data_IF_567644950193
#
_entry.id   IF_567644950193
#
_cell.length_a   1.000
_cell.length_b   1.000
_cell.length_c   1.000
_cell.angle_alpha   90.00
_cell.angle_beta   90.00
_cell.angle_gamma   90.00
#
_symmetry.space_group_name_H-M   'P 1'
#
loop_
_entity.id
_entity.type
_entity.pdbx_description
1 polymer ?
#
# COMPACT_ATOMS: atom_id res chain seq x y z
N UNK A 1 9.38 -3.11 23.95
CA UNK A 1 7.78 -3.56 24.19
C UNK A 1 7.08 -3.00 22.60
N UNK A 2 6.34 -3.89 22.66
CA UNK A 2 5.41 -4.01 21.57
C UNK A 2 4.25 -2.55 21.80
N UNK A 3 4.57 -2.13 20.34
CA UNK A 3 3.97 -0.58 20.00
C UNK A 3 2.60 -0.76 19.58
N UNK A 4 1.44 -0.36 20.48
CA UNK A 4 0.10 -0.49 20.28
C UNK A 4 -0.39 -0.26 18.93
N UNK A 5 -1.64 -1.17 18.36
CA UNK A 5 -2.11 -0.46 16.86
C UNK A 5 -3.32 0.02 17.53
N UNK A 6 -3.44 0.91 16.51
CA UNK A 6 -4.44 2.38 16.68
C UNK A 6 -5.71 1.47 17.05
N UNK A 7 -6.45 2.18 17.56
CA UNK A 7 -8.13 1.64 17.91
C UNK A 7 -9.05 1.94 16.31
N UNK A 8 -8.80 2.75 15.87
CA UNK A 8 -9.38 3.52 14.59
C UNK A 8 -8.25 4.06 13.29
N UNK A 9 -8.39 3.33 12.33
CA UNK A 9 -7.24 3.66 11.15
C UNK A 9 -7.98 3.76 9.68
N UNK A 10 -7.37 4.16 8.76
CA UNK A 10 -7.34 4.23 7.32
C UNK A 10 -6.17 4.02 6.63
N UNK A 11 -6.34 2.44 5.86
CA UNK A 11 -5.73 1.57 4.97
C UNK A 11 -5.07 2.93 3.65
N UNK A 12 -5.44 3.53 3.05
CA UNK A 12 -4.59 4.72 2.18
C UNK A 12 -5.54 5.94 2.17
N UNK A 13 -5.07 7.33 1.85
CA UNK A 13 -5.72 8.54 1.32
C UNK A 13 -5.35 9.02 0.42
N UNK A 14 -6.33 9.60 -0.19
CA UNK A 14 -6.37 10.23 -2.06
C UNK A 14 -4.99 11.59 -1.17
N UNK A 15 -4.39 11.55 -2.50
CA UNK A 15 -3.34 12.26 -2.77
C UNK A 15 -2.58 13.32 -3.52
N UNK A 16 -4.09 13.49 -4.41
CA UNK A 16 -4.05 14.43 -5.45
C UNK A 16 -4.24 16.11 -4.52
N UNK A 17 -4.79 15.92 -3.11
CA UNK A 17 -5.37 17.07 -2.88
C UNK A 17 -6.77 17.70 -3.28
N UNK A 18 -7.31 18.56 -2.24
CA UNK A 18 -8.73 18.61 -2.14
C UNK A 18 -9.07 19.66 -3.49
N UNK A 19 -8.29 20.28 -3.92
CA UNK A 19 -8.48 21.19 -4.98
C UNK A 19 -7.30 20.94 -5.83
N UNK A 20 -6.95 19.79 -5.90
CA UNK A 20 -5.93 19.10 -7.00
C UNK A 20 -4.70 19.88 -6.80
N UNK A 21 -4.29 19.72 -5.94
CA UNK A 21 -2.85 20.54 -5.85
C UNK A 21 -1.90 19.87 -6.32
N UNK A 22 -1.50 18.78 -6.34
CA UNK A 22 -0.30 17.47 -6.64
C UNK A 22 -0.42 17.77 -8.03
N UNK A 23 -1.80 17.53 -8.88
CA UNK A 23 -1.94 17.54 -10.28
C UNK A 23 -1.38 18.77 -10.64
N UNK A 24 -1.88 20.13 -10.40
CA UNK A 24 -1.19 21.48 -10.75
C UNK A 24 0.71 21.42 -10.60
N UNK A 25 0.87 20.91 -9.39
CA UNK A 25 2.17 21.13 -9.22
C UNK A 25 3.00 20.30 -10.50
N UNK A 26 2.53 18.97 -10.45
CA UNK A 26 2.95 18.18 -11.44
C UNK A 26 3.19 18.57 -13.19
N UNK A 27 1.90 19.01 -13.22
CA UNK A 27 1.52 19.44 -14.67
C UNK A 27 2.69 21.26 -14.73
N UNK A 28 2.87 21.68 -13.51
CA UNK A 28 3.96 22.85 -14.20
C UNK A 28 5.15 22.75 -14.02
N UNK A 29 5.40 21.36 -13.08
CA UNK A 29 7.12 21.11 -13.23
C UNK A 29 7.09 19.94 -14.56
N UNK A 30 5.94 19.36 -15.01
CA UNK A 30 6.48 18.73 -16.27
C UNK A 30 6.63 19.88 -17.25
N UNK A 31 6.25 20.81 -17.50
CA UNK A 31 5.98 21.87 -18.14
C UNK A 31 6.81 22.74 -18.03
N UNK A 32 8.23 22.84 -16.99
CA UNK A 32 9.60 23.97 -17.12
C UNK A 32 8.86 25.01 -15.82
N UNK A 33 7.51 25.06 -15.60
CA UNK A 33 7.32 26.44 -14.67
C UNK A 33 7.69 26.52 -13.64
N UNK A 34 7.91 25.34 -12.96
CA UNK A 34 8.41 25.20 -11.63
C UNK A 34 9.60 24.27 -11.53
N UNK A 35 11.06 24.60 -10.70
CA UNK A 35 11.80 23.10 -10.50
C UNK A 35 11.10 22.17 -9.82
N UNK A 36 12.58 21.19 -9.65
CA UNK A 36 12.29 20.18 -8.61
C UNK A 36 12.04 20.36 -6.72
N UNK A 37 12.56 21.60 -6.75
CA UNK A 37 12.74 21.74 -5.44
C UNK A 37 11.75 22.32 -4.92
N UNK A 38 10.71 23.13 -5.84
CA UNK A 38 9.70 23.59 -6.01
C UNK A 38 8.26 22.78 -5.93
N UNK A 39 8.55 22.02 -6.88
CA UNK A 39 7.52 20.26 -6.49
C UNK A 39 7.49 19.68 -5.39
N UNK A 40 8.69 19.45 -4.67
CA UNK A 40 9.14 19.04 -3.84
C UNK A 40 8.28 19.64 -2.34
N UNK A 41 8.61 20.58 -2.32
CA UNK A 41 7.86 21.44 -1.27
C UNK A 41 6.47 22.10 -1.65
N UNK A 42 5.98 21.80 -2.57
CA UNK A 42 4.57 21.89 -2.63
C UNK A 42 3.94 20.57 -2.48
N UNK A 43 4.38 19.32 -2.88
CA UNK A 43 3.66 18.40 -2.18
C UNK A 43 4.32 17.51 -0.77
N UNK A 44 5.40 18.76 0.04
CA UNK A 44 5.73 18.03 0.94
C UNK A 44 4.69 18.96 2.19
N UNK A 45 4.17 20.16 1.49
CA UNK A 45 2.93 20.75 1.97
C UNK A 45 1.63 20.17 2.09
N UNK A 46 1.15 19.79 1.22
CA UNK A 46 0.16 18.98 1.00
C UNK A 46 0.02 17.44 2.24
N UNK A 47 1.27 16.86 1.97
CA UNK A 47 1.27 15.58 3.20
C UNK A 47 1.25 16.15 4.24
N UNK A 48 1.79 17.16 4.66
CA UNK A 48 1.51 17.58 6.07
C UNK A 48 0.49 18.38 6.80
N UNK A 49 -0.18 18.83 5.76
CA UNK A 49 -1.33 19.63 5.66
C UNK A 49 -2.35 18.26 6.05
N UNK A 50 -2.10 16.91 5.11
CA UNK A 50 -2.95 15.95 5.02
C UNK A 50 -2.93 15.40 6.57
N UNK A 51 -1.72 14.80 7.04
CA UNK A 51 -1.61 14.48 8.14
C UNK A 51 -2.34 15.41 9.39
N UNK A 52 -2.06 16.26 9.23
CA UNK A 52 -3.03 17.60 10.51
C UNK A 52 -4.57 17.50 9.85
N UNK A 53 -4.80 17.33 8.90
CA UNK A 53 -6.62 17.00 8.43
C UNK A 53 -6.95 15.72 9.21
N UNK A 54 -6.12 14.90 8.69
CA UNK A 54 -7.01 13.35 9.22
C UNK A 54 -6.57 13.36 10.80
N UNK A 55 -5.97 13.69 11.67
CA UNK A 55 -6.13 14.06 13.07
C UNK A 55 -7.06 14.70 13.53
N UNK A 56 -7.36 15.61 12.81
CA UNK A 56 -8.54 17.04 13.30
C UNK A 56 -9.59 15.82 12.83
N UNK A 57 -9.70 15.19 12.11
CA UNK A 57 -11.09 13.80 11.81
C UNK A 57 -11.08 12.81 13.05
N UNK A 58 -9.87 12.81 13.95
CA UNK A 58 -10.01 12.06 14.72
C UNK A 58 -9.05 10.74 14.83
N UNK A 59 -8.10 10.60 13.73
CA UNK A 59 -7.16 9.82 13.44
C UNK A 59 -6.19 10.37 14.43
N UNK A 60 -5.97 10.52 15.90
CA UNK A 60 -5.03 11.59 16.62
C UNK A 60 -3.71 10.14 17.23
N UNK A 61 -4.39 8.89 17.17
CA UNK A 61 -3.66 8.11 17.76
C UNK A 61 -2.05 7.69 16.56
N UNK A 62 -1.01 7.02 17.33
CA UNK A 62 0.69 6.98 16.90
C UNK A 62 -0.44 5.69 15.69
N UNK A 63 0.07 6.12 14.28
CA UNK A 63 0.47 4.96 13.32
C UNK A 63 -0.89 4.29 12.96
N UNK A 64 -1.73 5.64 13.10
CA UNK A 64 -3.40 5.42 12.89
C UNK A 64 -3.41 6.25 11.02
N UNK A 65 -2.86 7.07 11.01
CA UNK A 65 -2.54 7.74 9.80
C UNK A 65 -1.52 6.82 8.87
N UNK A 66 -1.75 6.76 7.33
CA UNK A 66 -0.78 6.16 6.96
C UNK A 66 -0.13 6.91 6.11
N UNK A 67 1.15 6.91 5.40
CA UNK A 67 2.03 7.18 4.95
C UNK A 67 2.09 6.90 3.50
N UNK A 68 1.00 6.70 2.87
CA UNK A 68 0.36 6.01 1.26
C UNK A 68 0.72 7.11 0.35
N UNK A 69 1.52 8.39 0.35
CA UNK A 69 1.76 9.08 -0.74
C UNK A 69 2.52 8.72 -1.84
N UNK A 70 2.46 9.29 -2.91
CA UNK A 70 3.09 9.04 -3.90
C UNK A 70 3.29 10.50 -5.30
N UNK A 71 4.06 9.94 -5.77
CA UNK A 71 4.08 11.41 -7.20
C UNK A 71 3.26 10.95 -7.96
N UNK A 72 3.45 9.49 -8.28
CA UNK A 72 2.38 9.31 -9.25
C UNK A 72 1.82 7.86 -9.19
N UNK A 73 2.21 6.94 -8.90
CA UNK A 73 2.20 5.35 -8.58
C UNK A 73 2.43 4.71 -7.43
N UNK A 74 2.38 4.04 -6.48
CA UNK A 74 2.26 3.56 -5.82
C UNK A 74 2.79 2.04 -5.60
N UNK A 75 2.98 1.49 -7.07
CA UNK A 75 3.26 0.20 -7.30
C UNK A 75 4.56 0.55 -7.74
N UNK A 76 4.99 1.64 -8.56
CA UNK A 76 6.04 2.17 -8.79
C UNK A 76 6.85 2.71 -7.78
N UNK A 77 6.63 3.22 -7.27
CA UNK A 77 7.08 3.63 -5.93
C UNK A 77 8.00 2.07 -4.83
N UNK A 78 7.03 1.45 -4.62
CA UNK A 78 7.58 0.28 -4.24
C UNK A 78 8.58 -0.38 -5.42
N UNK A 79 8.19 -0.35 -6.59
CA UNK A 79 9.04 -1.24 -7.15
C UNK A 79 10.82 -0.60 -7.60
N UNK A 80 10.54 0.94 -6.94
CA UNK A 80 11.79 1.20 -6.77
C UNK A 80 12.35 1.55 -5.75
N UNK A 81 11.63 0.91 -4.77
CA UNK A 81 12.24 1.03 -3.03
C UNK A 81 12.41 -0.57 -2.97
N UNK A 82 12.60 -1.50 -4.06
CA UNK A 82 13.01 -2.98 -3.56
C UNK A 82 13.88 -3.01 -4.90
N UNK A 83 14.46 -1.90 -5.79
CA UNK A 83 15.39 -2.19 -6.84
C UNK A 83 15.14 -2.59 -8.14
N UNK A 84 13.15 -3.07 -8.35
CA UNK A 84 13.07 -3.88 -9.41
C UNK A 84 12.31 -2.87 -10.45
N UNK A 85 13.42 -2.42 -11.55
CA UNK A 85 13.80 -1.07 -12.31
C UNK A 85 13.86 -2.02 -13.94
N UNK A 86 12.57 -1.59 -14.07
CA UNK A 86 13.01 -2.09 -15.49
C UNK A 86 14.82 -1.72 -16.25
N UNK A 87 15.68 -2.47 -17.16
CA UNK A 87 16.21 -2.40 -17.82
C UNK A 87 15.93 -2.34 -19.21
N UNK A 88 15.83 -0.46 -19.44
CA UNK A 88 15.99 -0.05 -21.04
C UNK A 88 17.38 -0.48 -21.52
N UNK A 89 17.31 -0.64 -22.70
CA UNK A 89 18.69 -0.90 -23.23
C UNK A 89 19.24 0.73 -23.46
N UNK A 90 20.78 0.68 -23.03
CA UNK A 90 21.02 2.42 -23.45
C UNK A 90 20.43 3.25 -22.56
N UNK A 91 20.10 3.04 -21.14
CA UNK A 91 20.22 3.54 -19.74
C UNK A 91 21.58 3.57 -19.84
N UNK A 92 22.28 4.52 -20.17
CA UNK A 92 23.16 5.13 -19.34
C UNK A 92 23.04 5.87 -18.53
N UNK A 93 22.18 5.76 -17.70
CA UNK A 93 21.51 6.19 -16.16
C UNK A 93 22.70 5.57 -15.21
N UNK A 94 23.78 6.49 -14.62
CA UNK A 94 24.58 6.59 -13.92
C UNK A 94 23.43 6.24 -12.60
N UNK A 95 24.38 5.46 -11.89
CA UNK A 95 23.90 4.22 -10.62
C UNK A 95 22.98 5.65 -9.80
N UNK A 96 23.82 6.50 -10.20
CA UNK A 96 23.78 7.90 -8.91
C UNK A 96 22.57 8.86 -9.43
N UNK A 97 21.52 8.38 -10.26
CA UNK A 97 20.41 9.03 -11.07
C UNK A 97 19.25 7.86 -10.72
N UNK A 98 19.39 7.08 -9.98
CA UNK A 98 18.40 5.90 -9.76
C UNK A 98 17.59 6.56 -8.65
N UNK A 99 16.63 6.74 -8.92
CA UNK A 99 15.75 7.50 -7.68
C UNK A 99 15.88 8.98 -7.56
N UNK A 100 16.32 9.46 -9.03
CA UNK A 100 16.17 10.69 -8.88
C UNK A 100 14.33 11.40 -9.71
N UNK A 101 13.96 12.63 -9.20
CA UNK A 101 12.67 12.87 -9.55
C UNK A 101 12.25 12.87 -11.22
N UNK A 102 13.17 13.09 -11.65
CA UNK A 102 13.40 12.86 -13.64
C UNK A 102 13.52 11.35 -13.88
N UNK A 103 14.06 10.35 -13.15
CA UNK A 103 13.87 9.02 -13.49
C UNK A 103 12.86 8.06 -13.16
N UNK A 104 12.31 9.19 -12.06
CA UNK A 104 10.76 8.52 -11.82
C UNK A 104 9.78 8.68 -13.06
N UNK A 105 9.93 10.06 -13.18
CA UNK A 105 8.96 10.23 -14.07
C UNK A 105 9.00 10.29 -15.57
N UNK A 106 10.28 9.46 -15.69
CA UNK A 106 10.86 8.67 -16.97
C UNK A 106 10.31 7.60 -17.41
N UNK A 107 10.33 6.80 -15.95
CA UNK A 107 9.23 5.66 -15.83
C UNK A 107 7.72 5.58 -16.46
N UNK A 108 7.28 6.63 -15.54
CA UNK A 108 6.31 7.60 -15.49
C UNK A 108 5.58 7.42 -16.40
N UNK A 109 5.57 8.50 -17.27
CA UNK A 109 5.30 9.13 -18.48
C UNK A 109 6.31 9.06 -19.74
N UNK A 110 7.32 8.40 -20.04
CA UNK A 110 8.47 8.53 -21.26
C UNK A 110 9.37 9.94 -21.08
N UNK A 111 10.06 9.59 -22.22
CA UNK A 111 11.03 10.80 -22.64
C UNK A 111 11.15 10.38 -23.69
N UNK A 112 11.94 11.10 -24.85
CA UNK A 112 12.30 11.44 -26.30
C UNK A 112 12.66 9.85 -26.46
N UNK A 113 13.66 9.65 -25.24
CA UNK A 113 14.72 8.27 -25.80
C UNK A 113 14.06 6.72 -25.05
N UNK A 114 13.49 7.13 -24.18
CA UNK A 114 12.15 5.77 -23.41
C UNK A 114 10.98 5.84 -23.07
N UNK A 115 10.46 5.12 -23.66
CA UNK A 115 8.72 4.39 -23.65
C UNK A 115 8.37 4.47 -22.18
N UNK A 116 7.27 5.11 -21.16
CA UNK A 116 6.93 4.85 -20.58
C UNK A 116 6.72 2.82 -20.07
N UNK A 117 6.69 3.24 -18.99
CA UNK A 117 5.99 1.66 -18.43
C UNK A 117 4.50 1.72 -18.63
N UNK A 118 4.10 0.35 -18.97
CA UNK A 118 2.89 0.04 -19.38
C UNK A 118 1.77 0.00 -18.13
N UNK A 119 0.77 0.92 -18.59
CA UNK A 119 0.16 0.94 -17.77
C UNK A 119 -1.25 0.43 -17.44
N UNK A 120 -1.72 -0.29 -16.53
CA UNK A 120 -2.94 -1.32 -16.50
C UNK A 120 -4.10 -0.80 -15.26
N UNK A 121 -5.33 -1.72 -15.40
CA UNK A 121 -6.05 -1.37 -13.92
C UNK A 121 -5.49 -2.01 -13.09
N UNK A 122 -5.65 -1.08 -11.72
CA UNK A 122 -5.56 -1.95 -10.52
C UNK A 122 -6.93 -2.17 -10.08
N UNK A 123 -6.78 -3.63 -10.01
CA UNK A 123 -7.55 -4.36 -9.59
C UNK A 123 -9.34 -4.53 -10.90
N UNK A 124 -10.26 -4.56 -9.88
CA UNK A 124 -11.47 -4.24 -10.46
C UNK A 124 -11.76 -3.01 -10.17
N UNK A 125 -11.07 -1.77 -10.12
CA UNK A 125 -10.85 -0.41 -9.73
C UNK A 125 -10.75 0.39 -11.14
N UNK A 126 -11.11 1.82 -11.13
CA UNK A 126 -10.67 2.56 -12.26
C UNK A 126 -9.50 3.24 -11.67
N UNK A 127 -8.65 3.29 -11.33
CA UNK A 127 -7.51 3.58 -10.97
C UNK A 127 -6.23 2.71 -11.62
N UNK A 128 -5.58 3.19 -12.27
CA UNK A 128 -4.51 2.39 -12.76
C UNK A 128 -2.87 2.57 -12.47
N UNK A 129 -2.25 0.92 -12.55
CA UNK A 129 -0.52 0.86 -11.94
C UNK A 129 0.10 0.97 -12.91
N UNK A 130 1.53 1.12 -12.85
CA UNK A 130 2.49 0.84 -13.86
C UNK A 130 3.22 -0.17 -13.32
N UNK A 131 3.01 -1.14 -14.24
CA UNK A 131 3.09 -2.37 -14.76
C UNK A 131 4.69 -2.93 -14.39
N UNK A 132 5.25 -3.56 -12.80
CA UNK A 132 6.68 -3.40 -13.29
C UNK A 132 7.79 -4.48 -13.91
N UNK A 133 8.26 -4.31 -14.79
CA UNK A 133 8.73 -5.91 -15.34
C UNK A 133 10.06 -5.92 -14.96
N UNK A 134 10.49 -7.64 -14.80
CA UNK A 134 11.17 -8.30 -14.34
C UNK A 134 12.17 -8.87 -15.32
N UNK A 135 13.49 -8.66 -15.62
CA UNK A 135 14.72 -9.26 -16.09
C UNK A 135 15.41 -10.26 -15.59
N UNK A 136 15.91 -10.87 -16.40
CA UNK A 136 16.84 -12.21 -15.67
C UNK A 136 17.66 -11.71 -14.95
N UNK A 137 18.25 -10.38 -15.20
CA UNK A 137 19.43 -10.03 -15.03
C UNK A 137 19.29 -8.88 -13.79
N UNK A 138 17.55 -8.66 -13.34
CA UNK A 138 17.12 -7.96 -12.16
C UNK A 138 17.68 -8.52 -10.80
N UNK A 139 18.46 -7.35 -10.48
CA UNK A 139 19.21 -7.34 -8.88
C UNK A 139 18.23 -6.75 -7.90
N UNK A 140 17.68 -6.98 -7.38
CA UNK A 140 16.57 -6.30 -6.04
C UNK A 140 18.06 -5.70 -4.92
N UNK A 141 17.28 -4.47 -4.71
CA UNK A 141 18.33 -3.54 -4.12
C UNK A 141 17.47 -3.05 -3.08
N UNK A 142 17.49 -3.03 -1.73
CA UNK A 142 16.90 -2.05 -0.79
C UNK A 142 16.96 -0.73 -1.15
N UNK A 143 16.36 0.31 -1.56
CA UNK A 143 16.53 2.05 -1.55
C UNK A 143 15.18 2.48 -0.56
N UNK A 144 15.63 2.11 0.81
CA UNK A 144 14.72 2.64 1.80
C UNK A 144 14.73 4.35 1.97
N UNK A 145 15.27 5.34 1.24
CA UNK A 145 15.81 6.40 1.91
C UNK A 145 14.75 7.28 1.57
N UNK A 146 13.22 7.21 0.32
CA UNK A 146 12.20 7.82 0.38
C UNK A 146 11.10 7.39 1.77
N UNK A 147 10.87 6.22 1.69
CA UNK A 147 10.45 5.62 3.05
C UNK A 147 10.89 6.20 4.37
N UNK A 148 11.92 6.45 4.93
CA UNK A 148 12.42 7.17 5.91
C UNK A 148 12.86 8.72 5.79
N UNK A 149 12.26 9.41 4.71
CA UNK A 149 12.08 10.76 4.53
C UNK A 149 10.59 10.68 4.90
N UNK A 150 9.78 10.27 4.53
CA UNK A 150 8.64 10.52 4.73
C UNK A 150 7.96 10.34 5.62
N UNK A 151 8.52 9.22 6.89
CA UNK A 151 8.51 8.84 8.09
C UNK A 151 8.85 10.00 9.04
N UNK A 152 10.28 10.63 8.45
CA UNK A 152 11.07 11.50 8.97
C UNK A 152 10.40 12.88 9.00
N UNK A 153 9.67 13.22 8.06
CA UNK A 153 8.77 14.43 7.94
C UNK A 153 7.94 14.43 8.60
N UNK A 154 6.80 13.30 8.43
CA UNK A 154 5.61 13.45 9.89
C UNK A 154 5.88 13.40 11.01
N UNK A 155 7.13 12.73 11.00
CA UNK A 155 7.44 12.74 13.10
C UNK A 155 7.95 13.85 13.35
N UNK A 156 8.57 14.84 12.38
CA UNK A 156 8.83 16.08 12.48
C UNK A 156 7.59 17.08 13.07
N UNK A 157 6.75 16.57 11.66
CA UNK A 157 5.10 17.60 12.06
C UNK A 157 4.48 16.81 13.20
N UNK A 158 5.30 16.15 14.13
CA UNK A 158 4.25 15.68 15.38
C UNK A 158 3.31 14.31 15.22
N UNK A 159 3.74 13.50 13.90
CA UNK A 159 2.70 12.73 13.34
C UNK A 159 3.46 11.25 13.43
N UNK A 160 3.37 10.14 14.35
CA UNK A 160 4.14 8.82 13.95
C UNK A 160 2.87 8.50 13.13
N UNK A 161 3.58 8.05 11.76
CA UNK A 161 2.81 7.41 10.48
C UNK A 161 3.39 5.82 10.05
N UNK A 162 2.59 4.94 9.58
CA UNK A 162 3.43 4.08 9.27
C UNK A 162 3.53 4.14 7.78
N UNK A 163 4.54 3.59 6.80
CA UNK A 163 5.33 3.48 5.91
C UNK A 163 4.04 2.27 4.93
N UNK A 164 3.53 2.69 4.03
CA UNK A 164 2.88 1.34 3.43
C UNK A 164 3.38 1.26 1.98
N UNK A 165 3.49 0.27 1.55
CA UNK A 165 4.07 -0.73 0.49
C UNK A 165 3.29 -1.44 -0.42
N UNK A 166 3.09 -2.03 -1.38
CA UNK A 166 2.32 -3.17 -2.14
C UNK A 166 3.52 -4.46 -1.37
N UNK A 167 3.03 -5.22 -1.20
CA UNK A 167 3.61 -6.81 -0.37
C UNK A 167 4.38 -7.40 -1.24
N UNK A 168 5.09 -8.17 -1.06
CA UNK A 168 5.99 -8.84 -1.56
C UNK A 168 5.33 -9.78 -2.95
N UNK A 169 4.45 -10.40 -2.63
CA UNK A 169 3.58 -11.58 -3.08
C UNK A 169 2.82 -10.54 -4.56
N UNK A 170 1.71 -9.68 -3.82
CA UNK A 170 1.34 -8.82 -5.10
C UNK A 170 1.97 -8.32 -5.89
N UNK A 171 3.35 -7.66 -5.25
CA UNK A 171 4.38 -6.84 -6.00
C UNK A 171 4.72 -7.60 -7.33
N UNK A 172 5.37 -9.24 -7.20
CA UNK A 172 6.15 -10.24 -8.45
C UNK A 172 4.22 -10.40 -8.77
N UNK A 173 3.36 -11.07 -8.39
CA UNK A 173 2.06 -11.37 -8.87
C UNK A 173 1.26 -10.49 -9.97
N UNK A 174 1.99 -8.87 -9.94
CA UNK A 174 1.50 -7.76 -10.49
C UNK A 174 2.81 -7.74 -11.63
N UNK A 175 3.70 -8.18 -11.49
CA UNK A 175 5.47 -7.81 -12.28
C UNK A 175 4.89 -8.94 -13.49
N UNK A 176 5.40 -7.96 -14.60
CA UNK A 176 5.34 -8.59 -15.97
C UNK A 176 7.00 -9.18 -15.96
N UNK A 177 7.33 -10.84 -16.58
CA UNK A 177 8.64 -11.03 -17.70
C UNK A 177 9.21 -9.95 -18.65
N UNK A 178 10.20 -9.18 -18.54
CA UNK A 178 10.81 -8.53 -19.42
C UNK A 178 10.68 -9.48 -21.08
N UNK A 179 10.49 -8.86 -21.86
CA UNK A 179 11.01 -9.56 -23.30
C UNK A 179 12.11 -10.23 -23.35
N UNK A 180 12.37 -12.14 -23.60
CA UNK A 180 12.99 -12.76 -23.47
C UNK A 180 13.68 -13.46 -22.22
N UNK A 181 13.24 -12.63 -21.07
CA UNK A 181 13.39 -13.37 -19.29
C UNK A 181 12.69 -14.85 -19.62
N UNK A 182 13.28 -15.59 -18.97
CA UNK A 182 12.93 -17.03 -18.56
C UNK A 182 12.67 -17.18 -17.48
N UNK A 183 12.64 -16.40 -15.96
CA UNK A 183 12.28 -16.78 -15.36
C UNK A 183 10.98 -16.05 -15.00
N UNK A 184 9.90 -16.49 -14.27
CA UNK A 184 8.61 -15.98 -13.94
C UNK A 184 9.05 -14.96 -12.36
N UNK A 185 8.32 -14.23 -12.16
CA UNK A 185 8.50 -13.28 -11.10
C UNK A 185 7.96 -13.78 -10.13
N UNK A 186 6.64 -14.54 -9.92
CA UNK A 186 6.93 -15.15 -8.26
C UNK A 186 7.90 -16.11 -8.40
N UNK A 187 8.64 -16.60 -8.78
CA UNK A 187 9.79 -17.50 -8.89
C UNK A 187 11.05 -16.54 -8.19
N UNK A 188 11.17 -15.74 -8.18
CA UNK A 188 12.06 -14.79 -7.43
C UNK A 188 11.60 -14.27 -6.38
N UNK A 189 10.36 -15.16 -5.50
CA UNK A 189 9.53 -14.18 -4.72
C UNK A 189 10.55 -13.64 -3.47
N UNK A 190 11.70 -15.59 -3.24
CA UNK A 190 12.39 -15.58 -2.04
C UNK A 190 13.83 -14.07 -1.85
N UNK A 191 14.37 -14.10 -3.20
CA UNK A 191 15.49 -13.22 -3.40
C UNK A 191 14.72 -11.49 -2.83
N UNK A 192 13.24 -10.84 -3.75
CA UNK A 192 12.69 -10.02 -3.27
C UNK A 192 12.34 -9.79 -1.72
N UNK A 193 11.56 -11.47 -0.97
CA UNK A 193 12.01 -10.73 0.17
C UNK A 193 12.62 -10.74 1.16
N UNK A 194 13.55 -11.39 1.10
CA UNK A 194 15.06 -10.33 1.53
C UNK A 194 15.40 -9.16 1.35
N UNK A 195 15.15 -8.69 0.28
CA UNK A 195 15.27 -7.18 0.30
C UNK A 195 13.85 -6.16 1.21
N UNK A 196 12.40 -6.76 0.89
CA UNK A 196 11.94 -6.20 2.19
C UNK A 196 12.13 -6.28 3.30
N UNK A 197 13.03 -7.72 4.09
CA UNK A 197 13.64 -7.53 5.28
C UNK A 197 14.19 -6.22 5.39
N UNK A 198 15.45 -6.24 4.39
CA UNK A 198 16.57 -5.06 4.55
C UNK A 198 15.87 -3.72 4.70
N UNK A 199 14.59 -3.46 3.75
CA UNK A 199 13.77 -2.21 3.59
C UNK A 199 13.18 -2.40 5.13
N UNK A 200 12.66 -3.03 5.47
CA UNK A 200 11.64 -3.34 6.99
C UNK A 200 12.91 -2.86 8.33
N UNK A 201 14.27 -3.46 8.56
CA UNK A 201 15.27 -3.19 8.88
C UNK A 201 15.38 -2.02 9.09
N UNK A 202 16.07 -1.13 8.36
CA UNK A 202 16.08 0.15 8.05
C UNK A 202 14.71 1.21 8.84
N UNK A 203 13.78 1.15 8.62
CA UNK A 203 12.62 1.36 9.30
C UNK A 203 12.35 1.39 10.90
N UNK A 204 12.72 0.05 11.07
CA UNK A 204 13.45 0.02 12.55
C UNK A 204 13.85 0.66 12.91
N UNK A 205 15.30 0.77 12.45
CA UNK A 205 16.46 1.39 13.09
C UNK A 205 16.20 2.93 12.74
N UNK A 206 15.31 3.62 11.87
CA UNK A 206 14.98 5.01 12.41
C UNK A 206 13.77 5.12 13.20
N UNK A 207 13.67 3.97 13.96
CA UNK A 207 12.17 4.22 14.63
C UNK A 207 11.19 4.49 14.03
N UNK A 208 10.22 3.60 13.51
CA UNK A 208 9.28 2.97 12.81
C UNK A 208 8.86 1.95 13.31
N UNK A 209 7.74 2.15 13.79
CA UNK A 209 7.23 0.58 14.97
C UNK A 209 6.79 -0.25 14.30
N UNK A 210 5.70 0.61 12.99
CA UNK A 210 4.62 -0.07 12.11
C UNK A 210 4.88 -0.08 10.62
N UNK A 211 4.85 -1.09 9.89
CA UNK A 211 4.76 -1.15 8.58
C UNK A 211 3.18 -1.68 7.81
N UNK A 212 3.10 -1.05 6.94
CA UNK A 212 1.76 -1.56 6.17
C UNK A 212 2.13 -2.54 5.10
N UNK A 213 1.82 -3.56 4.76
CA UNK A 213 1.56 -4.32 3.27
C UNK A 213 0.25 -4.95 2.96
N UNK A 214 0.48 -4.04 2.04
CA UNK A 214 -1.02 -4.01 1.08
C UNK A 214 -0.88 -5.94 0.18
N UNK A 215 -1.68 -6.53 0.36
CA UNK A 215 -1.74 -8.14 -0.89
C UNK A 215 -2.87 -8.32 -1.29
N UNK A 216 -3.54 -7.25 -2.15
CA UNK A 216 -4.88 -7.73 -2.62
C UNK A 216 -4.92 -8.70 -3.78
N UNK A 217 -3.28 -9.05 -4.06
CA UNK A 217 -3.66 -10.29 -5.10
C UNK A 217 -4.04 -11.74 -4.44
N UNK A 218 -3.79 -11.65 -3.03
CA UNK A 218 -4.66 -13.01 -2.53
C UNK A 218 -5.91 -12.97 -2.15
N UNK A 219 -6.60 -11.94 -2.81
CA UNK A 219 -8.43 -11.63 -2.83
C UNK A 219 -9.09 -11.78 -4.11
N UNK A 220 -7.31 -12.25 -4.80
CA UNK A 220 -8.09 -11.79 -6.13
C UNK A 220 -7.62 -12.46 -7.01
N UNK A 221 -8.25 -12.72 -8.78
CA UNK A 221 -7.94 -13.48 -9.77
C UNK A 221 -6.49 -12.47 -10.20
N UNK A 222 -5.22 -13.66 -10.32
CA UNK A 222 -4.41 -12.89 -10.76
C UNK A 222 -4.17 -13.87 -12.24
N UNK A 223 -4.09 -13.68 -13.08
CA UNK A 223 -3.95 -13.90 -14.46
C UNK A 223 -2.31 -15.02 -14.52
N UNK A 224 -2.42 -16.31 -15.01
CA UNK A 224 -1.27 -17.57 -14.62
C UNK A 224 -0.95 -17.59 -13.05
N UNK A 225 -1.86 -17.52 -11.63
CA UNK A 225 -1.96 -18.00 -10.91
C UNK A 225 -2.93 -18.39 -10.21
N UNK A 226 -2.64 -19.45 -9.06
CA UNK A 226 -3.98 -19.88 -8.43
C UNK A 226 -4.07 -19.48 -6.84
N UNK A 227 -5.54 -19.12 -6.33
CA UNK A 227 -5.34 -18.76 -4.98
C UNK A 227 -4.40 -19.87 -4.35
N UNK A 228 -4.43 -20.87 -4.41
CA UNK A 228 -3.86 -21.70 -3.44
C UNK A 228 -1.79 -21.56 -3.35
N UNK A 229 -1.62 -20.86 -4.84
CA UNK A 229 -0.19 -20.81 -5.25
C UNK A 229 -0.09 -19.67 -4.40
N UNK A 230 -0.41 -18.91 -4.48
CA UNK A 230 -0.35 -17.00 -4.06
C UNK A 230 -0.72 -17.15 -2.21
N UNK A 231 -1.48 -17.85 -1.43
CA UNK A 231 -2.12 -18.21 -0.41
C UNK A 231 -0.23 -19.37 0.30
N UNK A 232 0.59 -19.94 -0.85
CA UNK A 232 1.47 -20.70 -0.85
C UNK A 232 2.86 -19.44 -0.74
N UNK A 233 2.83 -19.00 -1.71
CA UNK A 233 3.85 -17.51 -1.72
C UNK A 233 3.69 -16.50 -0.15
N UNK A 234 2.58 -16.46 0.13
CA UNK A 234 2.46 -15.39 1.03
C UNK A 234 2.87 -16.42 2.36
N UNK A 235 2.58 -17.52 2.65
CA UNK A 235 2.96 -18.57 3.76
C UNK A 235 4.78 -18.30 3.60
N UNK A 236 5.69 -18.75 2.55
CA UNK A 236 7.27 -18.42 2.58
C UNK A 236 7.47 -17.01 2.50
N UNK A 237 7.02 -16.07 2.01
CA UNK A 237 7.27 -14.77 2.35
C UNK A 237 7.21 -14.04 3.75
N UNK A 238 6.27 -14.35 4.24
CA UNK A 238 5.61 -13.61 5.81
C UNK A 238 6.25 -14.91 6.64
N UNK A 239 6.29 -16.07 7.03
CA UNK A 239 7.22 -16.58 7.53
C UNK A 239 8.58 -16.57 7.51
N UNK A 240 9.38 -16.12 6.19
CA UNK A 240 10.82 -15.31 6.55
C UNK A 240 10.67 -14.14 7.18
N UNK A 241 9.68 -12.88 6.78
CA UNK A 241 9.52 -11.55 7.27
C UNK A 241 9.05 -11.44 8.53
N UNK A 242 8.77 -12.33 9.41
CA UNK A 242 8.30 -12.44 10.38
C UNK A 242 9.35 -13.27 11.53
N UNK A 243 9.99 -14.22 11.09
CA UNK A 243 11.21 -14.69 11.75
C UNK A 243 12.25 -14.03 11.75
N UNK A 244 12.47 -12.36 11.54
CA UNK A 244 13.35 -11.93 12.18
C UNK A 244 12.66 -10.95 13.02
N UNK A 245 13.77 -10.38 14.03
CA UNK A 245 13.67 -9.84 15.26
C UNK A 245 13.78 -8.28 15.15
N UNK A 246 14.88 -7.63 14.19
CA UNK A 246 14.84 -6.22 14.31
C UNK A 246 14.09 -6.02 12.84
N UNK A 247 12.60 -5.50 13.11
CA UNK A 247 11.48 -5.29 12.05
C UNK A 247 10.66 -4.50 12.73
N UNK A 248 9.73 -3.52 11.84
CA UNK A 248 8.10 -3.59 12.56
C UNK A 248 7.37 -4.06 12.57
N UNK A 249 6.50 -3.79 13.49
CA UNK A 249 5.41 -4.78 13.72
C UNK A 249 4.74 -4.45 12.32
N UNK A 250 4.41 -6.22 11.50
CA UNK A 250 3.74 -5.90 10.28
C UNK A 250 2.22 -5.70 10.36
N UNK A 251 1.63 -4.49 9.58
CA UNK A 251 0.14 -4.37 9.43
C UNK A 251 0.08 -5.22 7.50
N UNK A 252 -0.23 -6.50 7.73
CA UNK A 252 -1.25 -6.92 6.29
C UNK A 252 -2.27 -6.43 6.10
N UNK A 253 -2.71 -5.80 4.84
CA UNK A 253 -4.02 -5.92 4.38
C UNK A 253 -4.30 -6.55 3.05
N UNK A 254 -5.91 -6.93 3.16
CA UNK A 254 -6.25 -8.03 1.69
C UNK A 254 -7.63 -7.17 0.86
N UNK A 255 -7.35 -5.72 0.72
CA UNK A 255 -8.63 -4.90 0.32
C UNK A 255 -8.85 -5.79 -0.96
N UNK A 256 -10.47 -5.32 -1.48
CA UNK A 256 -10.94 -6.19 -2.39
C UNK A 256 -11.77 -7.27 -1.86
N UNK A 257 -11.93 -7.76 -1.51
CA UNK A 257 -12.59 -9.15 -1.31
C UNK A 257 -12.49 -9.68 -0.13
N UNK A 258 -13.05 -11.25 0.18
CA UNK A 258 -12.56 -11.44 1.35
C UNK A 258 -11.45 -13.18 0.74
N UNK A 259 -10.71 -13.28 1.91
CA UNK A 259 -9.58 -14.14 1.98
C UNK A 259 -10.28 -15.62 1.80
N UNK A 260 -9.41 -16.76 1.10
CA UNK A 260 -9.92 -17.73 1.02
C UNK A 260 -8.68 -18.93 1.57
N UNK A 261 -8.12 -19.31 0.69
CA UNK A 261 -6.88 -19.93 1.05
C UNK A 261 -5.72 -18.58 1.69
N UNK A 262 -5.76 -17.74 1.62
CA UNK A 262 -4.78 -16.49 2.11
C UNK A 262 -5.07 -16.51 3.65
N UNK A 263 -6.31 -16.50 3.98
CA UNK A 263 -6.93 -16.77 5.65
C UNK A 263 -6.03 -17.31 6.34
N UNK A 264 -6.26 -18.45 6.73
CA UNK A 264 -5.45 -19.95 7.50
C UNK A 264 -3.66 -19.36 6.74
N UNK A 265 -3.27 -18.81 6.09
CA UNK A 265 -1.55 -18.48 6.08
C UNK A 265 -1.55 -17.86 6.73
N UNK A 266 -2.34 -16.62 6.53
CA UNK A 266 -1.64 -15.44 6.96
C UNK A 266 -1.98 -15.12 8.89
N UNK A 267 -2.80 -15.92 9.27
CA UNK A 267 -3.56 -16.34 10.88
C UNK A 267 -2.37 -17.09 11.02
N UNK A 268 -1.57 -17.93 10.68
CA UNK A 268 -0.33 -18.97 10.99
C UNK A 268 0.58 -17.75 10.53
N UNK A 269 1.06 -16.69 9.92
CA UNK A 269 2.48 -16.47 9.25
C UNK A 269 3.16 -15.76 10.90
N UNK A 270 2.61 -15.31 11.82
CA UNK A 270 3.30 -14.10 12.69
C UNK A 270 3.24 -12.70 12.52
N UNK A 271 2.63 -12.40 11.91
CA UNK A 271 2.19 -10.67 11.61
C UNK A 271 1.31 -10.29 12.76
N UNK A 272 1.88 -9.36 12.97
CA UNK A 272 0.89 -8.55 14.48
C UNK A 272 -0.60 -8.05 13.81
N UNK A 273 -0.90 -7.27 12.71
CA UNK A 273 -1.91 -7.53 12.38
C UNK A 273 -2.69 -7.50 11.10
N UNK A 274 -3.86 -7.82 10.82
CA UNK A 274 -4.65 -8.25 9.63
C UNK A 274 -5.55 -7.53 9.02
N UNK A 275 -5.58 -6.99 7.92
CA UNK A 275 -6.48 -5.94 7.89
C UNK A 275 -7.06 -6.46 6.74
N UNK A 276 -8.72 -6.70 7.01
CA UNK A 276 -9.31 -7.49 6.25
C UNK A 276 -10.49 -6.52 5.07
N UNK A 277 -11.15 -6.52 4.11
CA UNK A 277 -12.67 -5.90 3.83
C UNK A 277 -13.75 -6.47 4.27
N UNK A 278 -14.59 -5.99 5.00
CA UNK A 278 -15.55 -6.27 5.11
C UNK A 278 -16.47 -5.48 5.51
N UNK A 279 -16.22 -4.20 4.02
CA UNK A 279 -17.23 -3.68 3.75
C UNK A 279 -19.23 -4.39 3.08
N UNK A 280 -20.06 -3.62 3.26
CA UNK A 280 -20.92 -4.21 2.73
C UNK A 280 -21.16 -4.79 1.42
N UNK A 281 -20.73 -4.73 0.40
CA UNK A 281 -20.42 -4.96 -1.06
C UNK A 281 -19.50 -6.42 -0.98
N UNK A 282 -18.73 -6.82 0.16
CA UNK A 282 -18.05 -7.90 0.13
C UNK A 282 -18.50 -8.67 0.83
N UNK A 283 -19.27 -8.64 2.36
CA UNK A 283 -20.28 -9.66 3.49
C UNK A 283 -21.28 -9.85 2.37
N UNK A 284 -22.02 -9.27 1.07
CA UNK A 284 -22.95 -9.57 0.50
C UNK A 284 -22.78 -10.52 -0.69
N UNK A 285 -21.61 -10.43 -0.71
CA UNK A 285 -20.76 -11.86 -1.81
C UNK A 285 -20.09 -12.81 -1.13
N UNK A 286 -19.80 -12.55 -0.07
CA UNK A 286 -19.24 -13.73 1.03
C UNK A 286 -19.65 -13.44 2.27
N UNK A 287 -20.64 -13.73 2.73
CA UNK A 287 -21.68 -13.29 4.02
C UNK A 287 -21.07 -14.65 4.98
N UNK A 288 -20.54 -15.31 4.90
CA UNK A 288 -19.90 -16.39 5.81
C UNK A 288 -18.61 -15.88 5.91
N UNK A 289 -17.58 -14.83 5.71
CA UNK A 289 -16.39 -14.26 5.47
C UNK A 289 -16.52 -13.69 7.47
N UNK A 290 -16.93 -12.95 8.08
CA UNK A 290 -17.26 -12.46 9.34
C UNK A 290 -16.84 -14.16 10.15
N UNK A 291 -17.58 -14.78 9.70
CA UNK A 291 -17.20 -16.07 10.82
C UNK A 291 -16.20 -17.15 10.74
N UNK A 292 -15.63 -17.34 9.12
CA UNK A 292 -14.57 -17.63 9.40
C UNK A 292 -13.43 -16.63 10.07
N UNK A 293 -13.13 -15.56 9.72
CA UNK A 293 -12.49 -14.66 10.32
C UNK A 293 -12.35 -14.86 11.86
N UNK A 294 -13.40 -14.86 12.53
CA UNK A 294 -13.53 -15.07 13.67
C UNK A 294 -13.28 -16.49 14.25
N UNK A 295 -13.15 -17.54 13.72
CA UNK A 295 -12.96 -19.19 13.62
C UNK A 295 -11.37 -19.01 13.61
N UNK A 296 -10.69 -18.47 12.75
CA UNK A 296 -9.52 -18.58 11.69
C UNK A 296 -8.34 -17.69 12.56
N UNK A 297 -8.33 -16.35 12.86
CA UNK A 297 -7.47 -15.70 13.09
C UNK A 297 -7.52 -15.61 14.46
N UNK A 298 -6.24 -15.59 15.35
CA UNK A 298 -6.06 -16.05 16.47
C UNK A 298 -6.10 -14.11 17.25
N UNK A 299 -5.88 -14.87 18.86
CA UNK A 299 -6.32 -13.03 19.46
C UNK A 299 -4.79 -12.82 19.77
N UNK A 300 -3.66 -13.03 19.08
CA UNK A 300 -2.35 -12.98 19.24
C UNK A 300 -2.25 -11.93 18.05
N UNK A 301 -3.19 -12.35 16.96
CA UNK A 301 -3.46 -11.18 15.71
C UNK A 301 -4.49 -9.96 15.81
N UNK A 302 -3.67 -8.88 15.77
CA UNK A 302 -4.57 -8.01 15.72
C UNK A 302 -5.81 -7.63 14.43
N UNK A 303 -6.74 -8.03 14.80
CA UNK A 303 -7.86 -7.92 13.69
C UNK A 303 -8.40 -6.18 13.48
N UNK A 304 -7.96 -5.76 12.10
CA UNK A 304 -8.36 -4.55 11.61
C UNK A 304 -9.23 -4.65 10.31
N UNK A 305 -10.98 -4.48 10.87
CA UNK A 305 -12.42 -4.84 10.31
C UNK A 305 -12.32 -3.34 9.28
N UNK A 306 -12.27 -3.75 8.04
CA UNK A 306 -12.36 -2.57 6.76
C UNK A 306 -13.76 -2.68 6.62
N UNK A 307 -14.62 -1.88 7.89
CA UNK A 307 -16.40 -1.63 7.67
C UNK A 307 -16.89 -0.88 6.90
N UNK A 308 -15.98 0.40 6.56
CA UNK A 308 -16.25 1.79 5.84
C UNK A 308 -15.93 1.76 4.80
N UNK A 309 -16.38 1.29 3.55
CA UNK A 309 -16.42 1.02 2.32
C UNK A 309 -15.58 3.08 1.72
N UNK A 310 -14.30 1.63 1.49
CA UNK A 310 -12.99 2.86 0.59
C UNK A 310 -13.51 3.03 -1.17
N UNK A 311 -14.34 2.58 -0.96
CA UNK A 311 -14.57 2.33 -2.78
C UNK A 311 -16.07 2.53 -3.45
N UNK A 312 -17.00 3.65 -2.43
CA UNK A 312 -18.08 3.87 -2.74
C UNK A 312 -18.49 5.28 -2.32
N UNK A 313 -19.51 6.20 -2.51
CA UNK A 313 -19.58 7.33 -1.50
C UNK A 313 -21.03 7.48 -0.40
N UNK A 314 -21.41 5.83 -0.73
CA UNK A 314 -22.64 6.29 -0.10
C UNK A 314 -22.36 6.22 1.90
N UNK A 315 -23.03 6.87 2.41
CA UNK A 315 -22.91 7.29 3.82
C UNK A 315 -23.14 5.58 4.29
N UNK A 316 -22.13 5.15 5.61
CA UNK A 316 -21.57 3.97 6.21
C UNK A 316 -23.52 3.72 7.15
N UNK A 317 -23.88 2.27 7.34
CA UNK A 317 -24.72 1.96 7.83
C UNK A 317 -23.94 1.43 9.20
N UNK A 318 -24.02 2.93 9.91
CA UNK A 318 -23.24 1.88 11.56
C UNK A 318 -23.54 1.43 12.30
N UNK A 319 -24.98 1.10 12.20
CA UNK A 319 -26.00 -0.25 12.79
C UNK A 319 -25.17 -1.53 12.50
N UNK A 320 -25.63 -1.70 10.77
CA UNK A 320 -25.20 -2.95 10.54
C UNK A 320 -23.51 -3.05 11.10
N UNK A 321 -22.68 -1.86 10.89
CA UNK A 321 -21.08 -1.96 10.83
C UNK A 321 -20.54 -2.32 12.28
N UNK A 322 -21.62 -2.08 13.21
CA UNK A 322 -21.15 -2.48 14.64
C UNK A 322 -21.92 -3.58 15.01
N UNK A 323 -23.09 -4.32 14.28
CA UNK A 323 -23.66 -5.48 14.10
C UNK A 323 -22.33 -6.28 13.79
N UNK A 324 -21.66 -6.29 12.54
CA UNK A 324 -20.24 -6.99 11.96
C UNK A 324 -19.61 -7.11 13.26
N UNK A 325 -18.88 -6.03 13.88
CA UNK A 325 -17.77 -6.04 14.55
C UNK A 325 -17.91 -6.52 16.12
N UNK A 326 -19.15 -6.27 16.75
CA UNK A 326 -19.64 -6.87 17.42
C UNK A 326 -19.88 -8.45 17.57
N UNK A 327 -20.73 -9.08 16.23
CA UNK A 327 -20.77 -10.94 15.74
C UNK A 327 -19.15 -11.45 15.46
N UNK A 328 -17.95 -10.86 15.75
CA UNK A 328 -16.51 -11.48 15.67
C UNK A 328 -16.20 -11.66 16.84
N UNK A 329 -17.09 -11.55 18.01
CA UNK A 329 -16.62 -11.97 19.31
C UNK A 329 -15.23 -11.85 20.44
N UNK A 330 -14.44 -10.68 19.60
CA UNK A 330 -13.41 -10.41 19.56
C UNK A 330 -13.42 -9.31 20.87
N UNK A 331 -12.40 -9.62 21.93
CA UNK A 331 -12.47 -8.40 23.12
C UNK A 331 -12.00 -6.82 22.27
N UNK A 332 -11.14 -7.47 21.33
CA UNK A 332 -10.79 -5.60 20.64
C UNK A 332 -10.12 -5.91 19.47
N UNK A 333 -10.89 -4.98 18.82
CA UNK A 333 -10.65 -5.16 16.94
C UNK A 333 -10.36 -3.28 16.79
N UNK A 334 -9.17 -3.51 15.46
CA UNK A 334 -9.44 -1.92 15.25
C UNK A 334 -10.70 -1.46 14.08
N UNK A 335 -11.53 -0.61 13.82
CA UNK A 335 -12.04 0.04 12.80
C UNK A 335 -11.00 0.56 11.83
N UNK A 336 -11.57 0.32 10.58
CA UNK A 336 -10.72 0.52 9.00
C UNK A 336 -12.01 0.78 8.14
N UNK A 337 -11.43 1.52 7.40
CA UNK A 337 -11.78 1.44 5.75
C UNK A 337 -11.53 0.01 5.14
N UNK A 338 -12.50 -0.15 4.30
CA UNK A 338 -12.19 -1.52 3.73
C UNK A 338 -11.28 -1.67 2.69
N UNK A 339 -10.82 -0.37 2.18
CA UNK A 339 -9.70 -0.56 1.11
C UNK A 339 -9.52 0.96 1.02
N UNK A 340 -7.89 1.13 0.30
CA UNK A 340 -7.41 3.03 0.74
C UNK A 340 -8.59 3.86 0.11
N UNK A 341 -8.81 5.05 0.59
CA UNK A 341 -9.61 6.00 0.52
C UNK A 341 -9.37 6.91 -0.64
N UNK A 342 -7.83 6.15 -1.91
CA UNK A 342 -7.59 6.82 -2.80
C UNK A 342 -8.62 6.66 -4.11
N UNK A 343 -9.50 5.69 -3.92
CA UNK A 343 -10.76 5.19 -4.80
C UNK A 343 -11.70 6.31 -4.77
N UNK A 344 -12.21 7.01 -3.48
CA UNK A 344 -13.42 8.41 -3.65
C UNK A 344 -12.55 9.53 -3.49
N UNK A 345 -14.23 10.59 -3.51
CA UNK A 345 -13.41 11.79 -3.65
C UNK A 345 -13.38 12.66 -2.20
N UNK A 346 -12.41 13.81 -1.77
CA UNK A 346 -11.71 14.16 -0.20
C UNK A 346 -13.27 14.70 0.23
N UNK A 347 -14.25 14.81 -0.24
CA UNK A 347 -15.28 15.39 0.73
C UNK A 347 -16.79 15.97 -0.14
N UNK A 348 -17.61 15.70 0.49
CA UNK A 348 -19.07 16.18 0.02
C UNK A 348 -19.50 17.72 0.58
N UNK A 349 -18.51 18.19 1.08
CA UNK A 349 -18.75 19.30 1.79
C UNK A 349 -18.82 20.71 0.67
N UNK A 350 -18.11 20.37 -0.53
CA UNK A 350 -17.90 21.37 -1.93
C UNK A 350 -18.98 21.13 -2.63
N UNK A 351 -19.72 20.13 -2.58
CA UNK A 351 -20.87 19.73 -3.42
C UNK A 351 -21.45 20.81 -3.63
N UNK A 352 -21.70 21.67 -3.70
CA UNK A 352 -22.99 23.11 -3.65
C UNK A 352 -24.20 22.65 -4.44
N UNK A 353 -24.57 21.66 -5.39
CA UNK A 353 -25.10 21.33 -6.65
C UNK A 353 -26.50 20.05 -6.48
N UNK A 354 -25.78 19.08 -5.19
CA UNK A 354 -26.49 17.78 -4.53
C UNK A 354 -27.83 18.62 -4.36
N UNK A 355 -28.89 18.04 -4.22
CA UNK A 355 -30.17 17.92 -3.30
C UNK A 355 -29.87 17.82 -1.73
N UNK A 356 -30.35 18.80 -1.03
CA UNK A 356 -30.15 18.20 0.51
C UNK A 356 -31.23 17.59 0.89
#
# INVERSE_FOLDING_TARGET
MTTPFPTATITGYPRIGARREQKKALEAYWAGRIDAADFTRSVHTLRIDTYRRLAQLGLSEDYAIPASYSHYDHVLDTALAVGLIPSAPGDGADADSAGSLEHYFALARGTAQRAPLEMTKWFDTNYHYLVPELADSTTFTAHSQQLLSLAAEAKAAGHLVRPVLVGPVTLLALTKSSPGATTLPLDRLDELTLVFRDLLTALSHAGVDWVQLDEPALVADIPGSTDARLAEAARRSYATLTSYVDRPQLFVTTPYGSLDNGLPTLAESGVDALGVDLSAATRRIDPDYPRRLAATVPASIRLVAGVVDGRNVWADDLVSSLDVLTGLGRESVSVSTSTSLLHVPYTVSQETSLPV
#
